data_IF_282614911035
#
_entry.id   IF_282614911035
#
_cell.length_a   1.000
_cell.length_b   1.000
_cell.length_c   1.000
_cell.angle_alpha   90.00
_cell.angle_beta   90.00
_cell.angle_gamma   90.00
#
_symmetry.space_group_name_H-M   'P 1'
#
loop_
_entity.id
_entity.type
_entity.pdbx_description
1 polymer ?
#
# COMPACT_ATOMS: atom_id res chain seq x y z
N UNK A 1 10.50 5.44 6.77
CA UNK A 1 9.65 6.35 6.49
C UNK A 1 9.16 6.68 5.32
N UNK A 2 9.40 5.54 4.34
CA UNK A 2 9.46 5.46 3.15
C UNK A 2 8.05 5.57 2.35
N UNK A 3 7.46 4.37 2.73
CA UNK A 3 5.79 3.89 2.81
C UNK A 3 4.94 5.45 3.01
N UNK A 4 5.54 6.14 4.21
CA UNK A 4 4.51 7.34 4.07
C UNK A 4 4.96 8.48 3.30
N UNK A 5 5.88 8.37 2.32
CA UNK A 5 6.13 8.99 1.28
C UNK A 5 4.81 9.01 0.27
N UNK A 6 5.17 7.18 0.18
CA UNK A 6 4.57 6.41 -0.91
C UNK A 6 2.86 6.86 -0.43
N UNK A 7 2.84 6.77 0.50
CA UNK A 7 1.29 7.17 0.53
C UNK A 7 1.01 8.65 0.40
N UNK A 8 1.28 9.30 0.49
CA UNK A 8 1.34 10.59 0.63
C UNK A 8 1.31 10.91 -0.91
N UNK A 9 2.61 10.63 -1.88
CA UNK A 9 2.22 10.59 -2.96
C UNK A 9 1.26 10.39 -4.35
N UNK A 10 0.65 9.00 -3.20
CA UNK A 10 0.00 8.21 -4.31
C UNK A 10 -1.85 8.67 -3.95
N UNK A 11 -2.02 8.88 -2.73
CA UNK A 11 -3.09 9.86 -2.71
C UNK A 11 -3.79 10.70 -3.36
N UNK A 12 -2.46 12.18 -3.55
CA UNK A 12 -2.81 12.81 -4.65
C UNK A 12 -2.84 12.78 -6.42
N UNK A 13 -2.01 11.89 -6.41
CA UNK A 13 -2.53 11.28 -7.82
C UNK A 13 -3.32 10.73 -8.03
N UNK A 14 -3.95 9.11 -6.70
CA UNK A 14 -5.37 8.85 -7.25
C UNK A 14 -6.34 9.05 -6.81
N UNK A 15 -6.30 10.37 -5.80
CA UNK A 15 -7.39 10.64 -5.28
C UNK A 15 -8.14 10.09 -4.12
N UNK A 16 -7.99 8.71 -4.04
CA UNK A 16 -8.37 7.69 -3.08
C UNK A 16 -7.44 8.55 -1.17
N UNK A 17 -8.35 8.43 -0.68
CA UNK A 17 -7.23 8.67 0.62
C UNK A 17 -6.82 7.26 1.46
N UNK A 18 -5.60 7.66 1.59
CA UNK A 18 -4.44 6.17 2.36
C UNK A 18 -4.79 6.66 4.09
N UNK A 19 -4.52 4.96 4.86
CA UNK A 19 -4.02 5.10 5.63
C UNK A 19 -3.06 4.64 5.84
N UNK A 20 -1.98 4.85 6.32
CA UNK A 20 -0.62 4.55 6.72
C UNK A 20 -0.20 4.16 8.27
N UNK A 21 -0.45 2.97 8.57
CA UNK A 21 0.22 2.63 9.81
C UNK A 21 1.21 1.98 9.87
N UNK A 22 1.77 1.94 11.15
CA UNK A 22 2.72 0.94 11.83
C UNK A 22 2.17 0.63 12.99
N UNK A 23 3.25 -0.24 13.62
CA UNK A 23 2.55 -0.93 15.03
C UNK A 23 3.42 -0.05 16.06
N UNK A 24 2.09 0.29 17.15
CA UNK A 24 2.30 1.36 18.40
C UNK A 24 3.01 0.63 19.03
N UNK A 25 4.03 1.20 19.47
CA UNK A 25 5.45 1.22 20.85
C UNK A 25 6.21 0.26 19.99
N UNK A 26 6.26 -0.61 19.47
CA UNK A 26 6.85 -1.76 18.80
C UNK A 26 7.57 -0.89 17.72
N UNK A 27 6.90 -0.02 17.03
CA UNK A 27 8.00 0.85 16.01
C UNK A 27 7.74 2.25 16.10
N UNK A 28 6.69 2.61 16.89
CA UNK A 28 6.63 4.03 16.90
C UNK A 28 6.66 4.86 18.34
N UNK A 29 8.45 3.70 18.68
CA UNK A 29 8.72 4.25 20.37
C UNK A 29 10.22 3.15 19.69
N UNK A 30 10.58 2.60 18.64
CA UNK A 30 11.79 2.40 18.45
C UNK A 30 13.05 3.16 18.07
N UNK A 31 13.87 3.42 18.46
CA UNK A 31 15.01 4.38 18.10
C UNK A 31 15.89 3.22 17.42
N UNK A 32 15.82 3.78 16.08
CA UNK A 32 16.56 3.27 15.17
C UNK A 32 17.72 4.28 14.24
N UNK A 33 18.52 4.66 13.78
CA UNK A 33 19.35 5.23 12.82
C UNK A 33 18.41 5.08 11.75
N UNK A 34 17.95 5.99 11.17
CA UNK A 34 17.02 6.04 9.69
C UNK A 34 18.24 6.94 9.07
N UNK A 35 17.57 6.74 7.27
CA UNK A 35 17.81 8.07 6.39
C UNK A 35 16.56 8.27 6.57
N UNK A 36 16.40 9.87 6.16
CA UNK A 36 15.37 10.33 6.00
C UNK A 36 15.25 11.87 4.45
N UNK A 37 13.74 11.53 4.27
CA UNK A 37 14.09 12.32 2.88
C UNK A 37 14.44 14.17 3.02
N UNK A 38 14.77 14.70 2.27
CA UNK A 38 14.52 15.79 1.85
C UNK A 38 13.35 16.30 1.16
N UNK A 39 12.86 17.34 1.57
CA UNK A 39 11.92 18.04 0.86
C UNK A 39 11.76 18.09 -0.54
N UNK A 40 13.33 18.33 -1.35
CA UNK A 40 13.80 18.79 -2.44
C UNK A 40 13.26 17.47 -3.52
N UNK A 41 13.41 16.26 -2.71
CA UNK A 41 13.47 14.74 -3.40
C UNK A 41 11.85 14.40 -3.52
N UNK A 42 11.03 14.74 -2.26
CA UNK A 42 9.81 14.37 -2.50
C UNK A 42 9.13 15.56 -3.06
N UNK A 43 9.24 16.65 -3.79
CA UNK A 43 8.62 17.56 -4.40
C UNK A 43 8.70 17.28 -6.01
N UNK A 44 10.10 16.41 -6.31
CA UNK A 44 10.66 16.10 -7.61
C UNK A 44 9.35 14.85 -7.95
N UNK A 45 9.06 14.18 -7.11
CA UNK A 45 8.72 13.39 -7.18
C UNK A 45 6.36 13.49 -6.90
N UNK A 46 6.41 14.47 -7.07
CA UNK A 46 4.99 14.85 -6.48
C UNK A 46 4.45 15.12 -7.83
N UNK A 47 3.35 14.71 -8.13
CA UNK A 47 2.76 15.15 -9.77
C UNK A 47 2.04 16.53 -9.80
N UNK A 48 2.59 17.56 -9.68
CA UNK A 48 1.88 18.68 -9.55
C UNK A 48 0.71 19.05 -10.37
N UNK A 49 0.10 18.87 -11.53
CA UNK A 49 -1.26 18.31 -12.27
C UNK A 49 -1.83 17.87 -11.28
N UNK A 50 -1.82 16.98 -10.72
CA UNK A 50 -2.59 16.40 -9.83
C UNK A 50 -2.66 17.55 -8.21
N UNK A 51 -1.63 17.52 -8.10
CA UNK A 51 -1.87 18.96 -6.67
C UNK A 51 -3.17 20.22 -7.26
N UNK A 52 -3.19 20.61 -8.67
CA UNK A 52 -3.17 21.50 -9.16
C UNK A 52 -4.92 21.28 -9.47
N UNK A 53 -4.90 20.19 -10.15
CA UNK A 53 -6.36 19.30 -10.00
C UNK A 53 -7.35 19.75 -9.12
N UNK A 54 -6.12 18.96 -7.70
CA UNK A 54 -6.86 19.14 -6.34
C UNK A 54 -7.41 20.66 -6.16
N UNK A 55 -6.59 21.55 -6.44
CA UNK A 55 -7.15 23.22 -5.75
C UNK A 55 -8.24 23.54 -6.71
N UNK A 56 -8.46 23.42 -7.91
CA UNK A 56 -9.17 23.42 -9.20
C UNK A 56 -10.63 22.63 -8.29
N UNK A 57 -10.83 21.97 -7.96
CA UNK A 57 -11.76 21.06 -7.58
C UNK A 57 -11.94 21.39 -5.87
N UNK A 58 -11.47 21.95 -5.25
CA UNK A 58 -12.17 23.15 -4.41
C UNK A 58 -13.26 23.76 -4.00
N UNK A 59 -13.76 23.60 -2.94
CA UNK A 59 -15.00 24.84 -2.69
C UNK A 59 -14.45 26.34 -3.07
N UNK A 60 -14.94 26.49 -3.77
CA UNK A 60 -14.56 28.30 -4.02
C UNK A 60 -15.81 29.13 -4.37
N UNK A 61 -16.15 30.62 -3.83
CA UNK A 61 -17.23 31.29 -4.55
C UNK A 61 -17.13 31.84 -5.72
N UNK A 62 -15.93 31.42 -5.98
CA UNK A 62 -15.71 32.15 -7.59
C UNK A 62 -15.74 30.71 -8.71
N UNK A 63 -16.21 29.55 -7.90
CA UNK A 63 -16.55 28.67 -9.15
C UNK A 63 -17.03 27.56 -8.10
N UNK A 64 -18.17 27.28 -7.73
CA UNK A 64 -18.98 26.76 -6.81
C UNK A 64 -19.50 25.22 -7.08
N UNK A 65 -19.45 24.24 -6.43
CA UNK A 65 -20.13 23.26 -6.86
C UNK A 65 -20.21 22.84 -5.57
N UNK A 66 -21.47 22.27 -5.64
CA UNK A 66 -22.53 21.36 -4.68
C UNK A 66 -21.84 20.09 -4.76
N UNK A 67 -21.76 19.36 -2.92
CA UNK A 67 -21.64 18.37 -2.74
C UNK A 67 -22.20 17.92 -1.64
N UNK A 68 -22.05 16.33 -1.27
CA UNK A 68 -22.94 15.90 -0.22
C UNK A 68 -24.50 15.82 -0.08
N UNK A 69 -24.86 15.75 -1.33
CA UNK A 69 -26.55 15.96 -1.48
C UNK A 69 -27.02 14.32 -0.86
N UNK A 70 -28.34 14.71 -0.29
CA UNK A 70 -29.43 13.21 0.16
C UNK A 70 -29.71 12.53 -1.52
N UNK A 71 -29.57 11.40 -1.46
CA UNK A 71 -29.91 10.65 -3.23
C UNK A 71 -31.18 10.03 -2.82
N UNK A 72 -32.21 9.74 -3.21
CA UNK A 72 -32.92 8.41 -3.37
C UNK A 72 -32.63 7.29 -3.40
N UNK A 73 -32.98 5.91 -3.75
CA UNK A 73 -32.28 4.65 -4.11
C UNK A 73 -32.46 4.47 -5.28
N UNK A 74 -33.06 5.49 -6.31
CA UNK A 74 -33.05 5.67 -7.59
C UNK A 74 -31.84 5.70 -8.42
N UNK A 75 -30.89 6.58 -7.94
CA UNK A 75 -29.73 7.04 -8.23
C UNK A 75 -28.40 6.64 -7.26
N UNK A 76 -28.58 6.57 -6.04
CA UNK A 76 -27.68 6.31 -5.10
C UNK A 76 -26.68 4.97 -5.30
N UNK A 77 -26.99 3.66 -6.02
CA UNK A 77 -26.48 2.87 -6.43
C UNK A 77 -24.95 3.29 -7.60
N UNK A 78 -25.94 3.66 -8.57
CA UNK A 78 -24.90 4.05 -9.48
C UNK A 78 -24.15 5.17 -9.41
N UNK A 79 -24.45 6.19 -8.13
CA UNK A 79 -23.42 6.94 -7.71
C UNK A 79 -22.33 6.54 -6.93
N UNK A 80 -22.45 5.42 -5.95
CA UNK A 80 -21.38 4.59 -5.35
C UNK A 80 -20.51 3.93 -6.33
N UNK A 81 -21.15 3.17 -7.30
CA UNK A 81 -20.66 2.34 -8.33
C UNK A 81 -19.31 3.32 -9.46
N UNK A 82 -19.75 4.62 -9.29
CA UNK A 82 -18.99 5.69 -10.19
C UNK A 82 -17.45 5.58 -9.18
N UNK A 83 -16.96 5.50 -8.24
CA UNK A 83 -15.78 5.44 -7.90
C UNK A 83 -14.93 4.36 -7.80
N UNK A 84 -15.12 3.37 -8.66
CA UNK A 84 -14.96 1.86 -8.79
C UNK A 84 -13.29 2.62 -9.58
N UNK A 85 -13.47 2.74 -11.00
CA UNK A 85 -12.61 3.17 -11.41
C UNK A 85 -10.98 3.72 -10.30
N UNK A 86 -11.26 4.63 -9.63
CA UNK A 86 -10.76 4.97 -8.60
C UNK A 86 -9.73 4.19 -8.13
N UNK A 87 -10.68 2.83 -7.27
CA UNK A 87 -10.17 1.94 -6.79
C UNK A 87 -8.96 1.08 -7.89
N UNK A 88 -9.56 0.79 -8.76
CA UNK A 88 -9.11 -0.44 -9.55
C UNK A 88 -7.77 0.50 -10.40
N UNK A 89 -7.61 1.91 -10.49
CA UNK A 89 -6.17 1.98 -10.60
C UNK A 89 -5.43 2.35 -9.58
N UNK A 90 -5.91 2.68 -8.18
CA UNK A 90 -4.78 2.27 -7.21
C UNK A 90 -3.69 1.31 -6.88
N UNK A 91 -3.74 -0.02 -7.45
CA UNK A 91 -2.40 -1.02 -7.13
C UNK A 91 -1.42 -0.10 -8.13
N UNK A 92 -1.55 0.08 -9.53
CA UNK A 92 -0.78 0.38 -10.32
C UNK A 92 -0.12 1.76 -9.95
N UNK A 93 -0.92 2.41 -9.28
CA UNK A 93 -0.36 4.19 -8.59
C UNK A 93 0.51 3.93 -7.72
N UNK A 94 0.38 2.87 -6.96
CA UNK A 94 1.35 2.67 -5.92
C UNK A 94 2.60 2.13 -6.11
N UNK A 95 2.32 1.14 -6.63
CA UNK A 95 3.46 0.80 -7.53
C UNK A 95 4.60 1.09 -8.14
N UNK A 96 3.94 2.56 -8.51
CA UNK A 96 4.74 3.57 -9.82
C UNK A 96 5.25 4.37 -8.33
N UNK A 97 5.17 4.52 -7.77
CA UNK A 97 5.51 5.65 -6.69
C UNK A 97 6.55 4.67 -5.39
N UNK A 98 6.39 3.26 -5.49
CA UNK A 98 7.34 2.32 -4.85
C UNK A 98 8.59 2.24 -5.82
N UNK A 99 8.31 2.04 -7.28
CA UNK A 99 9.38 2.36 -8.04
C UNK A 99 9.91 3.83 -8.31
N UNK A 100 9.77 4.61 -7.88
CA UNK A 100 10.74 6.26 -7.88
C UNK A 100 11.08 5.76 -6.19
N UNK A 101 10.42 5.50 -5.40
CA UNK A 101 11.34 5.56 -4.13
C UNK A 101 12.58 4.02 -4.41
N UNK A 102 11.92 3.56 -4.24
CA UNK A 102 12.98 2.31 -4.77
C UNK A 102 14.24 2.29 -5.72
N UNK A 103 14.21 3.49 -7.23
CA UNK A 103 14.95 3.89 -7.78
C UNK A 103 15.81 4.86 -6.62
N UNK A 104 15.15 6.17 -6.41
CA UNK A 104 15.96 6.21 -5.07
C UNK A 104 17.26 6.05 -4.17
N UNK A 105 16.39 5.42 -3.33
CA UNK A 105 16.90 4.54 -2.30
C UNK A 105 17.73 3.33 -2.45
N UNK A 106 17.79 2.32 -3.87
CA UNK A 106 17.85 1.48 -4.25
C UNK A 106 17.25 0.31 -2.93
N UNK A 107 15.48 0.71 -2.74
CA UNK A 107 15.45 -0.32 -2.08
C UNK A 107 14.41 -1.43 -3.16
N UNK A 108 14.21 -2.37 -2.67
CA UNK A 108 12.75 -3.21 -3.20
C UNK A 108 11.37 -3.40 -2.75
N UNK A 109 10.43 -2.64 -2.27
CA UNK A 109 9.66 -2.47 -1.89
C UNK A 109 8.59 -3.08 -2.85
N UNK A 110 7.58 -3.49 -2.68
CA UNK A 110 6.34 -3.81 -3.70
C UNK A 110 4.97 -4.29 -3.02
N UNK A 111 3.85 -3.99 -3.68
CA UNK A 111 2.66 -3.89 -2.95
C UNK A 111 2.93 -5.64 -2.20
N UNK A 112 3.50 -6.83 -2.65
CA UNK A 112 3.53 -7.97 -1.69
C UNK A 112 5.40 -8.61 -2.27
N UNK A 113 5.99 -8.27 -1.02
CA UNK A 113 7.24 -8.94 -0.92
C UNK A 113 7.38 -10.31 -0.54
N UNK A 114 8.49 -11.49 -0.99
CA UNK A 114 7.93 -12.92 -0.22
C UNK A 114 9.95 -12.68 0.10
N UNK A 115 9.84 -12.96 1.46
CA UNK A 115 11.28 -13.40 1.71
C UNK A 115 11.18 -15.20 2.44
N UNK A 116 12.45 -16.00 1.49
CA UNK A 116 11.90 -17.44 2.53
C UNK A 116 12.59 -18.17 0.80
N UNK A 117 12.69 -19.51 1.16
CA UNK A 117 13.46 -20.54 0.14
C UNK A 117 12.38 -20.47 -1.40
N UNK A 118 12.92 -20.60 -2.38
CA UNK A 118 11.90 -20.75 -3.36
C UNK A 118 11.40 -21.97 -3.34
N UNK A 119 11.43 -22.63 -2.97
CA UNK A 119 10.87 -23.87 -3.15
C UNK A 119 9.84 -24.63 -1.85
N UNK A 120 9.62 -23.35 -0.67
CA UNK A 120 9.35 -23.78 0.32
C UNK A 120 7.77 -24.43 0.67
N UNK A 121 7.41 -25.31 1.41
CA UNK A 121 6.01 -26.27 1.38
C UNK A 121 5.58 -25.62 1.92
N UNK A 122 5.55 -24.61 3.13
CA UNK A 122 4.62 -23.95 4.04
C UNK A 122 5.11 -22.34 3.67
N UNK A 123 4.03 -21.76 3.91
CA UNK A 123 4.57 -19.82 4.10
C UNK A 123 3.15 -19.43 5.46
N UNK A 124 3.65 -18.27 5.58
CA UNK A 124 3.33 -17.69 6.33
C UNK A 124 3.18 -16.16 6.39
N UNK A 125 1.31 -15.51 6.41
CA UNK A 125 1.46 -14.11 6.01
C UNK A 125 1.78 -12.71 7.08
N UNK A 126 2.07 -11.93 7.49
CA UNK A 126 2.45 -11.10 8.26
C UNK A 126 2.88 -9.67 7.37
N UNK A 127 1.55 -9.11 8.51
CA UNK A 127 1.57 -7.46 7.74
C UNK A 127 2.62 -6.72 8.93
N UNK A 128 3.10 -5.50 8.86
CA UNK A 128 3.43 -4.97 10.37
C UNK A 128 5.05 -5.62 10.97
N UNK A 129 4.96 -4.73 11.67
CA UNK A 129 6.83 -5.71 12.48
C UNK A 129 6.58 -7.11 12.57
N UNK A 130 5.90 -7.71 12.45
CA UNK A 130 6.29 -9.21 12.19
C UNK A 130 6.44 -9.93 11.18
N UNK A 131 6.25 -9.26 10.15
CA UNK A 131 6.73 -9.20 8.57
C UNK A 131 8.48 -9.19 8.23
N UNK A 132 8.88 -8.74 9.65
CA UNK A 132 10.21 -8.34 9.76
C UNK A 132 11.14 -9.27 10.54
N UNK A 133 10.37 -9.53 11.89
CA UNK A 133 10.74 -10.91 12.62
C UNK A 133 10.95 -12.44 11.88
N UNK A 134 9.65 -12.18 10.72
CA UNK A 134 9.31 -13.55 10.04
C UNK A 134 10.37 -13.82 9.46
N UNK A 135 10.88 -12.20 8.37
CA UNK A 135 12.02 -12.30 7.31
C UNK A 135 13.41 -13.12 8.29
N UNK A 136 13.88 -12.56 9.57
CA UNK A 136 14.95 -12.82 10.07
C UNK A 136 14.74 -14.07 9.98
N UNK A 137 13.82 -14.75 10.57
CA UNK A 137 13.42 -16.17 10.81
C UNK A 137 13.49 -17.33 9.72
N UNK A 138 13.09 -16.55 8.51
CA UNK A 138 13.50 -16.83 7.36
C UNK A 138 14.73 -17.17 6.72
N UNK A 139 15.53 -16.51 6.99
CA UNK A 139 16.62 -16.40 6.81
C UNK A 139 17.40 -17.42 7.41
N UNK A 140 17.50 -17.55 8.71
CA UNK A 140 17.69 -18.65 9.66
C UNK A 140 17.62 -20.26 9.68
N UNK A 141 16.59 -19.76 9.44
CA UNK A 141 15.72 -21.28 9.38
C UNK A 141 15.95 -22.33 8.10
N UNK A 142 16.52 -22.20 6.73
CA UNK A 142 17.17 -22.98 6.02
C UNK A 142 18.88 -23.72 6.16
N UNK A 143 19.61 -22.36 7.43
CA UNK A 143 21.01 -22.78 7.78
C UNK A 143 20.61 -23.74 8.86
N UNK A 144 19.76 -23.75 9.67
CA UNK A 144 19.44 -24.54 10.81
C UNK A 144 18.97 -26.34 10.11
N UNK A 145 18.79 -26.45 8.99
CA UNK A 145 18.36 -27.68 8.72
C UNK A 145 16.67 -27.62 8.55
N UNK A 146 15.64 -26.81 8.54
CA UNK A 146 14.19 -27.02 8.89
C UNK A 146 13.68 -26.75 7.80
N UNK A 147 13.14 -27.78 7.53
CA UNK A 147 12.15 -28.32 6.23
C UNK A 147 10.43 -27.89 6.48
N UNK A 148 9.78 -27.28 6.22
CA UNK A 148 8.66 -27.41 6.39
C UNK A 148 7.48 -28.30 5.24
N UNK A 149 7.27 -29.57 5.70
CA UNK A 149 6.80 -30.93 5.02
C UNK A 149 5.87 -30.29 4.61
N UNK A 150 5.20 -31.01 3.30
CA UNK A 150 3.73 -31.14 3.07
C UNK A 150 2.90 -32.08 3.54
N UNK A 151 1.68 -31.19 3.79
CA UNK A 151 0.73 -31.57 4.48
C UNK A 151 -0.36 -31.82 2.70
N UNK A 152 -0.68 -33.40 2.24
CA UNK A 152 -1.79 -33.39 1.21
C UNK A 152 -2.63 -31.94 1.53
N UNK A 153 -2.80 -31.56 0.26
CA UNK A 153 -3.88 -30.10 0.10
C UNK A 153 -4.80 -31.20 -0.91
N UNK A 154 -6.04 -31.56 -0.52
CA UNK A 154 -7.23 -32.06 -1.24
C UNK A 154 -7.31 -30.93 -1.62
N UNK A 155 -7.67 -31.28 -3.29
CA UNK A 155 -8.09 -30.02 -4.41
C UNK A 155 -9.19 -30.20 -4.28
N UNK A 156 -9.62 -28.92 -4.19
CA UNK A 156 -11.43 -28.03 -4.63
C UNK A 156 -11.18 -26.93 -4.90
N UNK A 157 -10.86 -26.89 -5.87
CA UNK A 157 -11.55 -25.38 -7.16
C UNK A 157 -10.43 -24.07 -7.03
N UNK A 158 -9.48 -23.70 -7.76
CA UNK A 158 -9.78 -22.45 -7.82
C UNK A 158 -8.15 -21.82 -7.32
N UNK A 159 -7.20 -21.29 -8.24
CA UNK A 159 -6.17 -20.57 -8.34
C UNK A 159 -5.50 -20.80 -6.96
N UNK A 160 -4.57 -21.05 -7.11
CA UNK A 160 -3.36 -20.79 -5.96
C UNK A 160 -2.17 -19.75 -6.15
N UNK A 161 -2.11 -18.78 -4.82
CA UNK A 161 -1.46 -17.77 -4.50
C UNK A 161 -1.53 -17.48 -3.03
N UNK A 162 -0.17 -17.37 -2.72
CA UNK A 162 0.03 -16.87 -1.07
C UNK A 162 0.86 -15.47 -0.73
N UNK A 163 0.36 -14.23 -0.64
CA UNK A 163 0.42 -13.27 -0.49
C UNK A 163 0.88 -12.30 0.56
N UNK A 164 1.87 -11.94 1.14
CA UNK A 164 2.33 -10.80 2.12
C UNK A 164 2.02 -9.27 2.17
N UNK A 165 1.12 -9.41 2.62
CA UNK A 165 0.34 -7.89 2.48
C UNK A 165 1.06 -6.65 3.79
N UNK A 166 1.77 -5.48 2.37
CA UNK A 166 2.11 -4.41 3.70
C UNK A 166 1.09 -3.36 3.18
N UNK A 167 0.91 -3.02 4.57
CA UNK A 167 0.01 -2.19 5.01
C UNK A 167 -0.32 -0.86 4.42
N UNK A 168 -1.04 -0.77 3.32
CA UNK A 168 -1.47 0.80 2.48
C UNK A 168 -2.80 0.23 2.24
N UNK A 169 -4.03 0.83 2.84
CA UNK A 169 -5.43 0.54 2.17
C UNK A 169 -5.98 1.69 2.33
N UNK A 170 -6.45 1.92 0.65
CA UNK A 170 -7.01 2.50 0.19
C UNK A 170 -8.68 2.25 1.23
N UNK A 171 -9.34 3.21 1.54
CA UNK A 171 -10.69 3.27 2.46
C UNK A 171 -11.60 3.35 1.76
N UNK A 172 -12.42 1.79 1.32
CA UNK A 172 -13.70 2.03 0.66
C UNK A 172 -14.47 3.15 0.97
N UNK A 173 -15.34 3.65 0.31
CA UNK A 173 -16.21 4.81 0.40
C UNK A 173 -17.46 4.17 1.44
N UNK A 174 -17.83 4.65 2.44
CA UNK A 174 -18.73 4.47 3.10
C UNK A 174 -19.79 5.02 2.53
#
# INVERSE_FOLDING_TARGET
MDLGAVAHLSTIKGRVPFIHFFDGFRTSHEIQKIETWDDADLKEMLDMDAVQRFRDEALNPEHPVLRGTAQNPDIFFQAREACNPYYDAMPAIVEEYMGKVNAKLGTDYKLFNYYGAADAGRGAHHGGYLARHGAELGEHLPLCGGYIKPARAVVAGGAGGYFVHCGVFALPAQ
#
